data_IF_265916562673
#
_entry.id   IF_265916562673
#
_cell.length_a   1.000
_cell.length_b   1.000
_cell.length_c   1.000
_cell.angle_alpha   90.00
_cell.angle_beta   90.00
_cell.angle_gamma   90.00
#
_symmetry.space_group_name_H-M   'P 1'
#
loop_
_entity.id
_entity.type
_entity.pdbx_description
1 polymer ?
#
# COMPACT_ATOMS: atom_id res chain seq x y z
N UNK A 1 -18.41 13.03 13.65
CA UNK A 1 -17.29 13.26 12.49
C UNK A 1 -17.35 11.80 11.73
N UNK A 2 -16.84 11.61 10.97
CA UNK A 2 -16.66 10.44 10.33
C UNK A 2 -15.44 10.10 10.33
N UNK A 3 -16.08 8.10 11.29
CA UNK A 3 -14.09 6.97 11.39
C UNK A 3 -13.59 7.48 9.87
N UNK A 4 -12.38 8.29 10.38
CA UNK A 4 -11.42 8.42 8.95
C UNK A 4 -11.85 6.77 8.27
N UNK A 5 -11.66 7.02 6.87
CA UNK A 5 -11.70 5.64 6.34
C UNK A 5 -10.42 5.19 5.95
N UNK A 6 -9.84 4.18 6.63
CA UNK A 6 -8.40 3.64 6.78
C UNK A 6 -9.10 2.09 6.22
N UNK A 7 -7.73 2.07 4.93
CA UNK A 7 -7.69 1.34 4.07
C UNK A 7 -6.07 0.42 4.91
N UNK A 8 -6.28 -1.10 5.02
CA UNK A 8 -5.51 -1.50 5.08
C UNK A 8 -4.92 -3.33 4.49
N UNK A 9 -4.00 -3.18 3.71
CA UNK A 9 -3.89 -3.89 2.19
C UNK A 9 -2.61 -4.71 3.27
N UNK A 10 -2.22 -5.89 3.18
CA UNK A 10 -1.39 -7.40 3.12
C UNK A 10 -1.33 -7.83 2.27
N UNK A 11 -0.28 -7.91 1.80
CA UNK A 11 0.33 -8.53 0.62
C UNK A 11 1.10 -10.28 1.20
N UNK A 12 0.87 -10.98 0.29
CA UNK A 12 1.36 -12.42 0.71
C UNK A 12 1.79 -13.06 -0.87
N UNK A 13 2.38 -13.54 -0.91
CA UNK A 13 3.60 -14.45 -1.96
C UNK A 13 4.60 -15.04 -1.54
N UNK A 14 5.08 -15.97 -2.48
CA UNK A 14 5.87 -16.74 -2.64
C UNK A 14 7.21 -15.93 -3.21
N UNK A 15 7.13 -15.28 -4.03
CA UNK A 15 8.48 -14.69 -4.48
C UNK A 15 8.45 -12.92 -4.29
N UNK A 16 9.61 -12.58 -2.96
CA UNK A 16 9.56 -11.33 -2.44
C UNK A 16 9.39 -10.34 -3.75
N UNK A 17 10.52 -10.30 -4.93
CA UNK A 17 10.59 -9.42 -6.21
C UNK A 17 8.87 -9.19 -6.56
N UNK A 18 8.08 -9.75 -6.83
CA UNK A 18 6.78 -9.44 -6.97
C UNK A 18 6.00 -9.07 -6.21
N UNK A 19 5.92 -9.40 -4.72
CA UNK A 19 5.57 -8.28 -4.03
C UNK A 19 6.12 -7.23 -3.34
N UNK A 20 7.52 -6.91 -3.17
CA UNK A 20 8.19 -5.34 -3.61
C UNK A 20 7.42 -4.73 -4.55
N UNK A 21 7.67 -5.52 -6.14
CA UNK A 21 7.15 -4.13 -7.08
C UNK A 21 5.18 -4.10 -7.14
N UNK A 22 4.68 -5.04 -6.24
CA UNK A 22 3.10 -4.31 -6.43
C UNK A 22 3.36 -3.84 -5.23
N UNK A 23 4.21 -3.91 -3.97
CA UNK A 23 4.10 -3.01 -3.13
C UNK A 23 3.98 -1.29 -3.46
N UNK A 24 5.19 -1.15 -4.22
CA UNK A 24 6.17 0.19 -5.04
C UNK A 24 4.65 0.88 -5.58
N UNK A 25 3.80 -0.16 -6.57
CA UNK A 25 2.68 0.07 -7.42
C UNK A 25 1.70 0.77 -6.90
N UNK A 26 1.71 0.49 -5.73
CA UNK A 26 0.30 0.39 -4.83
C UNK A 26 0.68 1.79 -3.64
N UNK A 27 1.93 1.73 -3.48
CA UNK A 27 2.12 3.59 -2.71
C UNK A 27 1.98 4.29 -3.99
N UNK A 28 2.99 4.14 -5.10
CA UNK A 28 2.75 5.12 -6.14
C UNK A 28 1.13 5.80 -6.38
N UNK A 29 0.34 4.81 -6.43
CA UNK A 29 -1.03 5.16 -6.79
C UNK A 29 -1.75 5.53 -5.51
N UNK A 30 -1.02 5.28 -4.60
CA UNK A 30 -1.93 5.95 -3.63
C UNK A 30 -1.63 7.67 -3.27
N UNK A 31 -0.03 7.74 -3.59
CA UNK A 31 0.56 8.62 -3.21
C UNK A 31 -0.06 9.77 -4.73
N UNK A 32 -0.38 9.40 -5.73
CA UNK A 32 -1.16 9.75 -7.16
C UNK A 32 -2.24 10.44 -7.00
N UNK A 33 -3.15 10.02 -5.94
CA UNK A 33 -4.47 9.90 -5.83
C UNK A 33 -4.98 10.72 -4.30
N UNK A 34 -3.34 11.50 -4.08
CA UNK A 34 -3.55 12.01 -3.15
C UNK A 34 -3.99 11.81 -1.66
N UNK A 35 -3.93 10.52 -1.43
CA UNK A 35 -4.15 9.80 0.38
C UNK A 35 -2.17 9.54 0.42
N UNK A 36 -2.74 9.45 2.09
CA UNK A 36 -2.20 9.32 2.87
C UNK A 36 -1.00 7.68 2.86
N UNK A 37 -0.22 7.48 2.85
CA UNK A 37 0.00 6.24 3.51
C UNK A 37 1.21 5.92 4.36
N UNK A 38 0.93 5.08 5.12
CA UNK A 38 1.88 4.59 5.95
C UNK A 38 2.86 3.50 5.41
N UNK A 39 4.44 3.63 5.19
CA UNK A 39 4.81 3.46 4.35
C UNK A 39 4.53 1.53 4.66
N UNK A 40 5.66 0.88 3.53
CA UNK A 40 5.35 -0.71 3.26
C UNK A 40 6.32 -1.10 4.18
N UNK A 41 5.52 -2.12 4.97
CA UNK A 41 6.46 -2.46 6.32
C UNK A 41 6.51 -4.09 6.04
N UNK A 42 7.89 -4.43 5.44
CA UNK A 42 8.04 -6.03 5.26
C UNK A 42 7.63 -7.05 6.05
#
# INVERSE_FOLDING_TARGET
MAAGQQIRIRLKGFDHRVLDKSSTEIVETVKRTGSRVAGPIP
#
